data_IF_880911461502
#
_entry.id   IF_880911461502
#
_cell.length_a   1.000
_cell.length_b   1.000
_cell.length_c   1.000
_cell.angle_alpha   90.00
_cell.angle_beta   90.00
_cell.angle_gamma   90.00
#
_symmetry.space_group_name_H-M   'P 1'
#
loop_
_entity.id
_entity.type
_entity.pdbx_description
1 polymer ?
#
# COMPACT_ATOMS: atom_id res chain seq x y z
N UNK A 1 -8.39 15.12 -15.31
CA UNK A 1 -7.54 14.36 -15.67
C UNK A 1 -6.82 15.01 -16.90
N UNK A 2 -5.84 15.51 -17.65
CA UNK A 2 -4.81 16.50 -18.28
C UNK A 2 -4.50 16.35 -19.28
N UNK A 3 -5.55 15.61 -20.28
CA UNK A 3 -5.17 15.04 -21.74
C UNK A 3 -3.77 15.69 -22.65
N UNK A 4 -3.78 16.90 -22.11
CA UNK A 4 -2.45 17.54 -22.51
C UNK A 4 -1.19 17.33 -22.12
N UNK A 5 -1.17 16.66 -20.62
CA UNK A 5 0.34 16.06 -19.88
C UNK A 5 0.58 14.56 -20.26
N UNK A 6 -0.91 14.12 -20.41
CA UNK A 6 -0.95 12.83 -21.49
C UNK A 6 -0.30 12.48 -22.95
N UNK A 7 -0.38 13.69 -23.54
CA UNK A 7 -0.17 13.91 -24.91
C UNK A 7 1.30 13.74 -25.00
N UNK A 8 2.10 14.96 -24.29
CA UNK A 8 3.41 15.40 -23.93
C UNK A 8 3.95 14.15 -23.54
N UNK A 9 3.63 13.40 -22.59
CA UNK A 9 4.36 12.67 -22.13
C UNK A 9 4.17 11.15 -23.10
N UNK A 10 3.27 11.01 -23.91
CA UNK A 10 3.35 9.64 -24.79
C UNK A 10 4.18 10.11 -26.21
N UNK A 11 4.03 11.99 -26.68
CA UNK A 11 4.67 11.75 -27.61
C UNK A 11 5.98 11.98 -26.91
N UNK A 12 6.27 12.18 -25.82
CA UNK A 12 7.70 12.60 -25.81
C UNK A 12 8.37 11.42 -25.99
N UNK A 13 7.86 10.02 -25.23
CA UNK A 13 8.71 9.04 -24.98
C UNK A 13 8.28 7.78 -26.07
N UNK A 14 7.56 8.08 -26.71
CA UNK A 14 7.36 7.53 -28.09
C UNK A 14 7.48 7.67 -29.45
N UNK A 15 7.75 9.46 -29.42
CA UNK A 15 7.90 10.08 -31.06
C UNK A 15 6.72 9.57 -31.65
N UNK A 16 5.83 8.98 -31.36
CA UNK A 16 4.58 8.89 -31.89
C UNK A 16 3.31 9.71 -31.05
N UNK A 17 2.23 10.23 -32.07
CA UNK A 17 1.14 10.64 -31.51
C UNK A 17 0.33 9.21 -30.94
N UNK A 18 -0.19 9.49 -29.81
CA UNK A 18 -1.25 8.95 -29.14
C UNK A 18 -2.31 8.87 -29.78
N UNK A 19 -3.43 7.63 -30.04
CA UNK A 19 -4.60 7.92 -30.54
C UNK A 19 -5.53 8.09 -29.48
N UNK A 20 -5.91 9.38 -29.47
CA UNK A 20 -6.76 9.68 -28.58
C UNK A 20 -8.49 9.66 -28.77
N UNK A 21 -8.90 9.12 -27.80
CA UNK A 21 -10.32 9.09 -28.30
C UNK A 21 -11.16 9.66 -29.01
N UNK A 22 -11.94 9.11 -30.10
CA UNK A 22 -12.18 9.98 -31.38
C UNK A 22 -13.31 10.86 -31.08
N UNK A 23 -14.04 10.95 -29.59
CA UNK A 23 -15.10 11.76 -29.46
C UNK A 23 -14.26 13.23 -29.02
N UNK A 24 -13.32 13.12 -27.86
CA UNK A 24 -12.28 14.15 -28.32
C UNK A 24 -11.88 14.89 -29.58
N UNK A 25 -11.64 13.98 -30.67
CA UNK A 25 -11.08 14.84 -31.63
C UNK A 25 -11.79 14.83 -32.45
N UNK A 26 -12.93 14.97 -32.54
CA UNK A 26 -14.13 15.27 -32.50
C UNK A 26 -14.80 16.82 -32.54
N UNK A 27 -15.10 16.83 -31.33
CA UNK A 27 -15.01 17.80 -30.35
C UNK A 27 -14.28 18.95 -30.46
N UNK A 28 -13.42 18.73 -31.00
CA UNK A 28 -11.83 19.39 -30.85
C UNK A 28 -11.92 19.73 -32.42
N UNK A 29 -12.28 19.11 -33.36
CA UNK A 29 -11.82 19.68 -34.76
C UNK A 29 -13.30 20.14 -35.30
N UNK A 30 -14.48 20.25 -34.34
CA UNK A 30 -15.31 20.50 -34.53
C UNK A 30 -15.77 22.31 -34.04
N UNK A 31 -14.78 22.49 -33.33
CA UNK A 31 -14.73 24.30 -32.49
C UNK A 31 -13.73 24.36 -33.13
N UNK A 32 -12.32 23.91 -34.01
CA UNK A 32 -11.19 24.87 -34.41
C UNK A 32 -10.68 24.08 -35.79
N UNK A 33 -11.47 23.50 -36.39
CA UNK A 33 -11.19 23.16 -38.05
C UNK A 33 -9.82 22.92 -38.26
N UNK A 34 -9.23 22.00 -37.80
CA UNK A 34 -7.56 21.73 -38.25
C UNK A 34 -7.30 20.84 -37.05
N UNK A 35 -6.34 20.02 -37.93
CA UNK A 35 -6.05 18.60 -37.86
C UNK A 35 -4.52 19.27 -36.86
N UNK A 36 -4.29 18.79 -35.67
CA UNK A 36 -2.88 18.52 -34.73
C UNK A 36 -1.96 18.55 -35.86
N UNK A 37 -1.29 19.49 -35.76
CA UNK A 37 0.17 19.48 -36.54
C UNK A 37 1.35 18.31 -35.74
N UNK A 38 2.29 17.95 -36.50
CA UNK A 38 3.65 17.69 -35.47
C UNK A 38 4.25 18.72 -35.62
N UNK A 39 4.37 19.28 -33.93
CA UNK A 39 4.47 20.28 -33.55
C UNK A 39 6.21 20.31 -33.05
N UNK A 40 6.58 19.65 -33.08
CA UNK A 40 8.10 19.04 -32.86
C UNK A 40 8.95 19.56 -34.13
N UNK A 41 8.59 19.55 -34.90
CA UNK A 41 9.26 20.57 -35.85
C UNK A 41 9.30 21.71 -36.28
N UNK A 42 8.57 22.56 -35.87
CA UNK A 42 8.03 23.50 -35.64
C UNK A 42 8.87 24.23 -34.75
N UNK A 43 8.72 23.46 -33.19
CA UNK A 43 9.39 23.93 -32.00
C UNK A 43 10.78 23.87 -32.53
N UNK A 44 11.36 22.96 -32.81
CA UNK A 44 12.80 22.88 -33.34
C UNK A 44 13.22 24.60 -33.64
N UNK A 45 12.33 24.46 -35.23
CA UNK A 45 12.52 25.80 -35.97
C UNK A 45 12.74 27.23 -35.03
N UNK A 46 11.08 26.93 -34.13
CA UNK A 46 11.54 28.32 -33.32
C UNK A 46 12.58 28.02 -32.35
N UNK A 47 12.78 27.14 -31.58
CA UNK A 47 14.17 27.44 -30.86
C UNK A 47 15.29 27.81 -31.63
N UNK A 48 15.51 26.96 -32.56
CA UNK A 48 16.76 27.75 -33.95
C UNK A 48 16.79 29.17 -34.09
N UNK A 49 15.99 29.45 -34.19
CA UNK A 49 15.66 31.02 -34.41
C UNK A 49 15.30 32.41 -33.32
N UNK A 50 15.13 31.39 -32.45
CA UNK A 50 15.07 32.59 -30.89
C UNK A 50 15.87 32.33 -29.88
N UNK A 51 16.72 31.03 -29.20
CA UNK A 51 17.39 30.62 -28.55
C UNK A 51 18.97 30.24 -28.93
N UNK A 52 20.01 31.36 -28.50
CA UNK A 52 21.36 31.49 -29.47
C UNK A 52 22.08 30.49 -28.48
N UNK A 53 21.60 29.31 -27.70
CA UNK A 53 22.41 28.19 -27.00
C UNK A 53 22.95 26.90 -28.03
N UNK A 54 24.16 26.84 -27.93
CA UNK A 54 24.58 25.49 -28.73
C UNK A 54 23.76 24.40 -28.09
N UNK A 55 22.50 23.91 -27.25
CA UNK A 55 22.21 22.52 -26.66
C UNK A 55 20.96 22.16 -28.32
N UNK A 56 20.94 20.94 -27.89
CA UNK A 56 19.77 20.74 -28.86
C UNK A 56 18.04 21.02 -28.11
N UNK A 57 17.21 21.33 -28.61
CA UNK A 57 16.20 21.68 -28.07
C UNK A 57 15.36 21.16 -27.31
N UNK A 58 15.42 19.66 -27.42
CA UNK A 58 15.14 18.54 -27.27
C UNK A 58 15.80 17.89 -26.45
N UNK A 59 15.84 18.16 -24.96
CA UNK A 59 16.63 16.91 -24.45
C UNK A 59 15.84 16.22 -23.35
N UNK A 60 17.08 14.91 -23.74
CA UNK A 60 15.96 13.57 -22.88
C UNK A 60 16.25 14.10 -21.26
N UNK A 61 15.12 14.30 -20.87
CA UNK A 61 14.75 14.49 -19.07
C UNK A 61 15.15 12.92 -18.81
N UNK A 62 15.36 12.95 -17.57
CA UNK A 62 15.64 12.13 -16.55
C UNK A 62 14.16 11.35 -16.51
N UNK A 63 13.81 9.98 -15.56
CA UNK A 63 12.33 9.58 -15.44
C UNK A 63 11.25 10.63 -14.81
N UNK A 64 10.19 10.78 -15.34
CA UNK A 64 8.85 11.27 -15.20
C UNK A 64 8.40 10.26 -14.16
N UNK A 65 8.20 10.35 -12.63
CA UNK A 65 7.36 8.94 -12.00
C UNK A 65 6.12 9.77 -11.59
N UNK A 66 4.86 8.98 -11.64
CA UNK A 66 3.76 8.85 -11.06
C UNK A 66 3.44 8.05 -9.94
N UNK A 67 3.34 8.75 -9.20
CA UNK A 67 2.77 7.83 -7.88
C UNK A 67 1.82 7.63 -7.11
N UNK A 68 0.70 8.75 -8.41
CA UNK A 68 -0.61 9.16 -8.38
C UNK A 68 -1.66 8.22 -7.00
N UNK A 69 -1.93 8.37 -5.52
CA UNK A 69 -2.62 7.54 -5.15
C UNK A 69 -1.71 6.25 -4.41
N UNK A 70 -0.62 6.34 -4.69
CA UNK A 70 0.47 5.31 -4.04
C UNK A 70 0.76 6.20 -2.31
N UNK A 71 0.92 5.12 -1.42
CA UNK A 71 1.47 5.63 -0.18
C UNK A 71 2.86 5.27 0.28
N UNK A 72 3.71 6.24 0.47
CA UNK A 72 5.11 5.49 0.08
C UNK A 72 6.26 5.74 1.44
N UNK A 73 7.16 5.48 1.97
CA UNK A 73 8.19 6.07 2.71
C UNK A 73 9.10 6.84 2.04
N UNK A 74 10.13 7.55 2.51
CA UNK A 74 10.92 8.02 2.59
C UNK A 74 12.21 7.00 1.71
N UNK A 75 12.07 6.25 2.32
CA UNK A 75 13.34 5.07 1.49
C UNK A 75 13.10 4.68 0.18
N UNK A 76 11.51 4.14 -0.53
CA UNK A 76 11.22 3.95 -1.41
C UNK A 76 11.53 5.26 -2.20
N UNK A 77 11.63 6.07 -2.30
CA UNK A 77 12.39 7.30 -2.88
C UNK A 77 13.53 7.74 -2.78
N UNK A 78 14.46 7.14 -2.15
CA UNK A 78 15.61 7.58 -1.75
C UNK A 78 16.71 6.90 -3.08
N UNK A 79 16.70 5.97 -3.59
CA UNK A 79 17.15 5.61 -5.23
C UNK A 79 16.57 5.88 -6.22
N UNK A 80 15.60 7.04 -6.84
CA UNK A 80 14.39 7.15 -7.57
C UNK A 80 15.36 8.38 -8.24
N UNK A 81 15.48 7.95 -9.67
CA UNK A 81 16.80 9.38 -10.26
C UNK A 81 15.55 10.14 -11.01
N UNK A 82 14.05 10.20 -10.43
CA UNK A 82 13.77 11.15 -11.48
C UNK A 82 13.36 12.44 -11.32
N UNK A 83 13.51 12.95 -12.64
CA UNK A 83 13.24 14.61 -12.90
C UNK A 83 12.08 15.22 -12.08
N UNK A 84 10.73 14.49 -11.70
CA UNK A 84 9.49 15.01 -11.28
C UNK A 84 8.90 14.18 -10.75
N UNK A 85 8.58 14.52 -9.61
CA UNK A 85 7.64 12.77 -8.92
C UNK A 85 6.35 13.50 -8.55
N UNK A 86 5.40 12.82 -9.00
CA UNK A 86 4.07 13.55 -8.73
C UNK A 86 3.10 12.78 -8.41
N UNK A 87 1.99 13.09 -7.49
CA UNK A 87 1.08 12.50 -7.06
C UNK A 87 1.41 11.15 -5.67
N UNK A 88 2.69 10.73 -5.09
CA UNK A 88 2.96 10.35 -3.89
C UNK A 88 2.41 11.00 -2.35
N UNK A 89 1.88 9.97 -1.31
CA UNK A 89 1.70 10.53 -0.24
C UNK A 89 2.53 10.16 0.71
N UNK A 90 3.39 10.89 1.13
CA UNK A 90 4.56 10.95 2.17
C UNK A 90 3.96 10.12 3.24
N UNK A 91 4.82 9.34 4.38
CA UNK A 91 4.30 8.51 5.40
C UNK A 91 6.02 8.47 6.47
N UNK A 92 5.77 8.39 7.18
CA UNK A 92 6.90 7.77 8.31
C UNK A 92 6.94 6.40 8.39
N UNK A 93 8.43 6.29 8.50
CA UNK A 93 8.89 4.65 8.72
C UNK A 93 8.46 4.33 9.77
N UNK A 94 8.23 3.33 9.90
CA UNK A 94 8.38 2.62 11.68
C UNK A 94 9.57 2.90 12.14
N UNK A 95 9.65 2.96 13.57
CA UNK A 95 10.76 3.27 14.02
C UNK A 95 10.40 2.70 15.73
N UNK A 96 11.55 1.73 15.54
CA UNK A 96 11.50 0.83 16.64
C UNK A 96 11.86 0.76 18.41
N UNK A 97 12.83 2.37 18.22
CA UNK A 97 13.52 2.64 19.22
C UNK A 97 11.89 3.85 20.07
N UNK A 98 10.86 3.97 19.18
CA UNK A 98 10.23 5.30 20.02
C UNK A 98 8.79 4.32 20.16
N UNK A 99 8.63 2.91 19.56
CA UNK A 99 6.90 2.81 19.40
C UNK A 99 7.58 1.03 19.50
N UNK A 100 6.50 0.35 20.29
CA UNK A 100 6.63 -1.01 20.50
C UNK A 100 4.93 -1.69 19.74
N UNK A 101 5.16 -2.55 19.07
CA UNK A 101 3.71 -3.33 18.79
C UNK A 101 3.82 -4.84 19.05
N UNK A 102 2.96 -5.34 19.04
CA UNK A 102 2.51 -6.75 19.14
C UNK A 102 1.65 -7.29 17.67
N UNK A 103 2.26 -8.24 17.48
CA UNK A 103 1.48 -8.91 16.20
C UNK A 103 0.82 -10.32 17.00
N UNK A 104 -0.25 -10.13 16.73
CA UNK A 104 -1.09 -11.02 17.22
C UNK A 104 -1.56 -12.35 15.91
N UNK A 105 -1.23 -13.07 16.52
CA UNK A 105 -1.19 -14.26 15.34
C UNK A 105 -2.26 -15.44 15.98
N UNK A 106 -3.73 -15.23 14.96
CA UNK A 106 -5.52 -15.80 15.56
C UNK A 106 -4.77 -16.93 14.73
N UNK A 107 -4.35 -17.89 15.36
CA UNK A 107 -4.45 -19.27 14.69
C UNK A 107 -5.18 -20.40 14.76
N UNK A 108 -6.14 -20.69 13.16
CA UNK A 108 -7.37 -21.31 13.33
C UNK A 108 -6.87 -22.66 13.06
N UNK A 109 -5.94 -23.22 13.00
CA UNK A 109 -5.57 -25.02 13.21
C UNK A 109 -4.69 -25.52 12.03
N UNK A 110 -4.19 -26.27 12.43
CA UNK A 110 -2.99 -26.59 11.72
C UNK A 110 -1.11 -26.22 12.22
N UNK A 111 -0.74 -26.06 12.89
CA UNK A 111 0.29 -25.96 13.40
C UNK A 111 1.00 -24.46 12.29
N UNK A 112 0.31 -24.29 11.86
CA UNK A 112 1.17 -23.32 10.65
C UNK A 112 1.55 -21.74 11.07
N UNK A 113 1.37 -21.48 12.51
CA UNK A 113 1.64 -20.46 13.25
C UNK A 113 2.87 -20.53 13.50
N UNK A 114 3.65 -21.69 14.05
CA UNK A 114 5.10 -22.20 14.15
C UNK A 114 6.04 -21.80 12.83
N UNK A 115 5.26 -22.06 11.67
CA UNK A 115 6.53 -21.87 10.52
C UNK A 115 6.12 -19.94 10.27
N UNK A 116 5.38 -19.54 10.48
CA UNK A 116 5.24 -17.94 10.50
C UNK A 116 6.06 -17.15 11.59
N UNK A 117 5.80 -17.85 12.96
CA UNK A 117 6.83 -17.21 13.75
C UNK A 117 8.20 -17.55 13.74
N UNK A 118 8.79 -18.73 13.28
CA UNK A 118 9.95 -18.70 13.05
C UNK A 118 10.79 -18.06 11.63
N UNK A 119 10.07 -17.44 10.65
CA UNK A 119 10.64 -16.53 9.67
C UNK A 119 10.52 -14.97 10.49
N UNK A 120 9.85 -14.72 11.55
CA UNK A 120 10.07 -13.26 12.02
C UNK A 120 10.98 -12.75 13.00
N UNK A 121 11.49 -12.03 12.58
CA UNK A 121 12.88 -11.40 12.96
C UNK A 121 12.54 -10.04 13.65
N UNK A 122 13.34 -10.02 14.62
CA UNK A 122 12.96 -8.32 15.81
C UNK A 122 13.93 -7.46 14.65
N UNK A 123 15.20 -8.12 13.89
CA UNK A 123 15.87 -7.26 13.03
C UNK A 123 15.01 -6.69 12.15
N UNK A 124 14.69 -7.16 11.35
CA UNK A 124 13.46 -7.46 10.15
C UNK A 124 12.21 -6.46 9.96
N UNK A 125 11.64 -7.15 10.96
CA UNK A 125 9.97 -6.84 11.17
C UNK A 125 9.90 -5.86 12.73
N UNK A 126 8.72 -5.19 12.32
CA UNK A 126 8.38 -4.11 13.77
C UNK A 126 8.06 -4.66 14.89
N UNK A 127 7.95 -5.66 15.49
CA UNK A 127 7.25 -6.52 16.28
C UNK A 127 8.18 -6.08 17.39
N UNK A 128 7.64 -5.96 18.62
CA UNK A 128 8.82 -6.32 19.88
C UNK A 128 7.77 -7.95 20.87
N UNK A 129 6.74 -7.95 20.09
CA UNK A 129 6.55 -8.75 20.98
C UNK A 129 5.50 -10.03 19.94
N UNK A 130 5.03 -11.32 20.56
CA UNK A 130 3.99 -11.83 19.89
C UNK A 130 2.82 -12.61 20.89
N UNK A 131 1.71 -12.63 20.15
CA UNK A 131 0.38 -13.25 20.72
C UNK A 131 0.20 -14.16 20.37
N UNK A 132 0.09 -15.25 20.70
CA UNK A 132 -0.64 -16.29 19.62
C UNK A 132 -1.83 -16.86 20.09
N UNK A 133 -3.22 -16.50 19.71
CA UNK A 133 -4.19 -16.72 19.73
C UNK A 133 -4.73 -18.21 19.32
N UNK A 134 -4.78 -19.22 20.55
CA UNK A 134 -4.53 -20.63 19.89
C UNK A 134 -6.03 -21.56 20.46
N UNK A 135 -6.82 -22.70 19.45
CA UNK A 135 -8.11 -23.30 20.40
C UNK A 135 -8.06 -23.20 21.64
N UNK A 136 -9.54 -23.88 23.04
CA UNK A 136 -8.70 -23.93 24.19
C UNK A 136 -8.84 -25.58 23.67
N UNK A 137 -8.83 -26.15 22.91
CA UNK A 137 -8.75 -27.47 22.64
C UNK A 137 -7.10 -27.76 22.43
N UNK A 138 -6.25 -26.65 22.29
CA UNK A 138 -4.87 -27.01 21.30
C UNK A 138 -4.17 -27.82 23.12
N UNK A 139 -3.41 -28.65 22.23
CA UNK A 139 -2.82 -29.76 23.12
C UNK A 139 -1.46 -28.60 24.06
N UNK A 140 -0.71 -29.04 25.21
CA UNK A 140 0.14 -28.57 25.72
C UNK A 140 1.43 -28.72 24.74
N UNK A 141 1.87 -29.96 24.29
CA UNK A 141 3.08 -29.79 23.16
C UNK A 141 3.10 -29.43 22.12
N UNK A 142 1.89 -28.60 21.67
CA UNK A 142 1.33 -27.87 20.66
C UNK A 142 2.00 -26.80 20.92
N UNK A 143 1.32 -25.96 22.34
CA UNK A 143 1.69 -24.83 23.12
C UNK A 143 3.38 -24.72 23.08
N UNK A 144 3.90 -25.99 23.36
CA UNK A 144 5.24 -25.64 23.86
C UNK A 144 6.14 -25.75 22.60
N UNK A 145 5.89 -25.92 21.67
CA UNK A 145 6.32 -26.27 20.14
C UNK A 145 6.57 -24.69 19.24
N UNK A 146 5.21 -23.93 20.01
CA UNK A 146 5.34 -22.25 19.45
C UNK A 146 5.97 -21.13 20.07
N UNK A 147 6.34 -21.89 21.76
CA UNK A 147 6.79 -21.10 22.56
C UNK A 147 8.15 -21.74 22.13
N UNK A 148 8.65 -22.51 21.59
CA UNK A 148 9.90 -22.63 21.01
C UNK A 148 10.63 -22.24 20.12
N UNK A 149 9.11 -22.11 18.93
CA UNK A 149 9.63 -21.59 17.54
C UNK A 149 11.13 -20.82 17.49
N UNK A 150 11.69 -20.83 16.36
CA UNK A 150 13.04 -20.06 16.31
C UNK A 150 12.73 -19.08 15.92
N UNK A 151 12.84 -18.09 17.10
CA UNK A 151 12.16 -16.65 17.06
C UNK A 151 13.30 -15.83 17.79
N UNK A 152 13.81 -14.57 17.70
CA UNK A 152 14.13 -13.34 18.26
C UNK A 152 13.09 -12.85 19.46
N UNK A 153 11.93 -12.76 19.38
CA UNK A 153 11.29 -12.67 19.85
C UNK A 153 10.49 -13.61 20.96
N UNK A 154 9.81 -12.44 21.98
CA UNK A 154 8.85 -13.12 23.20
C UNK A 154 7.32 -13.68 22.55
N UNK A 155 7.10 -14.58 22.35
CA UNK A 155 5.98 -15.70 22.60
C UNK A 155 5.29 -16.09 23.67
N UNK A 156 4.72 -14.99 23.48
CA UNK A 156 3.28 -15.53 24.65
C UNK A 156 1.75 -16.55 23.65
N UNK A 157 1.38 -17.67 24.32
CA UNK A 157 -0.08 -18.46 23.56
C UNK A 157 -1.20 -18.01 24.67
N UNK A 158 -2.14 -17.79 24.07
CA UNK A 158 -3.24 -17.39 24.79
C UNK A 158 -3.95 -18.22 24.35
N UNK A 159 -5.07 -19.60 25.10
CA UNK A 159 -6.02 -19.92 24.60
C UNK A 159 -7.63 -19.53 24.19
N UNK A 160 -8.24 -19.41 23.85
CA UNK A 160 -9.14 -18.43 23.34
C UNK A 160 -10.57 -19.26 24.34
N UNK A 161 -11.12 -17.81 25.13
CA UNK A 161 -12.44 -18.26 25.05
C UNK A 161 -13.72 -18.15 24.87
N UNK A 162 -13.39 -17.55 23.47
CA UNK A 162 -14.17 -16.99 22.45
C UNK A 162 -14.30 -17.50 21.55
N UNK A 163 -15.00 -17.51 20.31
CA UNK A 163 -15.07 -17.44 19.05
C UNK A 163 -13.51 -16.39 18.30
N UNK A 164 -12.76 -17.20 17.39
CA UNK A 164 -11.55 -16.69 16.57
C UNK A 164 -11.78 -14.98 16.24
N UNK A 165 -13.03 -14.41 15.64
CA UNK A 165 -12.93 -12.91 15.53
C UNK A 165 -13.37 -12.42 16.69
N UNK A 166 -13.04 -12.81 17.73
CA UNK A 166 -13.26 -11.77 18.89
C UNK A 166 -11.75 -11.98 19.41
N UNK A 167 -11.04 -12.38 18.80
CA UNK A 167 -9.33 -12.22 19.26
C UNK A 167 -9.00 -10.94 19.15
N UNK A 168 -9.08 -10.36 18.52
CA UNK A 168 -9.73 -8.68 18.17
C UNK A 168 -9.60 -8.02 19.55
N UNK A 169 -10.75 -8.67 20.39
CA UNK A 169 -11.18 -8.10 21.51
C UNK A 169 -10.49 -8.01 22.81
N UNK A 170 -10.19 -10.08 22.72
CA UNK A 170 -9.34 -10.35 23.82
C UNK A 170 -7.86 -11.01 23.74
N UNK A 171 -7.65 -10.21 22.60
CA UNK A 171 -5.82 -10.94 22.52
C UNK A 171 -5.23 -9.66 23.80
N UNK A 172 -3.98 -10.42 24.97
CA UNK A 172 -3.63 -9.69 25.91
C UNK A 172 -2.86 -8.83 25.25
N UNK A 173 -3.01 -7.35 25.11
CA UNK A 173 -1.80 -6.37 24.10
C UNK A 173 -1.07 -5.39 25.61
N UNK A 174 0.10 -4.86 25.36
CA UNK A 174 0.42 -4.35 26.00
C UNK A 174 1.39 -3.18 25.68
N UNK A 175 1.21 -3.47 24.71
CA UNK A 175 1.89 -2.58 23.78
C UNK A 175 0.91 -1.24 22.65
N UNK A 176 1.65 -0.09 22.65
CA UNK A 176 1.09 1.02 22.04
C UNK A 176 0.09 1.01 21.04
N UNK A 177 0.58 -0.10 19.93
CA UNK A 177 -0.19 -0.71 18.54
C UNK A 177 0.12 -2.24 18.54
N UNK A 178 -0.81 -3.12 17.86
CA UNK A 178 -0.93 -4.13 17.56
C UNK A 178 -1.27 -4.60 15.99
N UNK A 179 -0.79 -5.30 15.54
CA UNK A 179 -0.93 -5.60 13.99
C UNK A 179 -1.81 -7.27 14.55
N UNK A 180 -3.34 -7.45 13.87
CA UNK A 180 -3.35 -9.02 13.87
C UNK A 180 -3.44 -9.25 12.40
N UNK A 181 -3.27 -10.92 12.75
CA UNK A 181 -3.19 -11.97 11.35
C UNK A 181 -3.61 -13.09 11.66
N UNK A 182 -3.45 -13.96 10.99
CA UNK A 182 -3.92 -15.24 10.83
C UNK A 182 -2.51 -16.17 10.94
N UNK A 183 -2.95 -17.50 10.91
CA UNK A 183 -1.65 -18.40 10.82
C UNK A 183 -1.40 -18.74 9.21
N UNK A 184 -2.13 -18.53 8.25
CA UNK A 184 -2.02 -18.86 6.36
C UNK A 184 -0.82 -17.53 5.98
N UNK A 185 -0.48 -17.06 6.31
CA UNK A 185 0.27 -15.91 5.68
C UNK A 185 2.15 -15.92 5.80
N UNK A 186 2.58 -15.62 4.87
CA UNK A 186 4.30 -16.19 4.65
C UNK A 186 4.72 -14.52 5.47
N UNK A 187 5.30 -14.55 5.59
CA UNK A 187 6.41 -13.37 6.10
C UNK A 187 7.04 -12.89 5.29
N UNK A 188 6.97 -11.73 4.85
CA UNK A 188 7.84 -11.37 3.48
C UNK A 188 9.11 -11.00 4.32
N UNK A 189 10.49 -10.78 3.67
CA UNK A 189 11.43 -10.75 4.20
C UNK A 189 11.90 -9.54 4.87
N UNK A 190 11.06 -8.20 3.94
CA UNK A 190 10.93 -6.78 5.19
C UNK A 190 9.86 -6.87 5.05
N UNK A 191 8.72 -6.16 5.84
CA UNK A 191 7.65 -5.57 6.42
C UNK A 191 7.89 -3.87 6.64
N UNK A 192 7.30 -2.88 5.88
CA UNK A 192 7.17 -1.47 6.25
C UNK A 192 5.69 -1.39 6.91
N UNK A 193 5.82 -0.91 8.28
CA UNK A 193 4.24 -0.26 8.26
C UNK A 193 4.76 1.43 8.54
N UNK A 194 3.76 2.13 7.63
CA UNK A 194 3.46 3.59 7.33
C UNK A 194 3.02 4.26 8.47
N UNK A 195 3.11 5.05 9.02
CA UNK A 195 2.85 6.34 10.25
C UNK A 195 3.00 7.71 9.39
N UNK A 196 1.32 8.03 10.09
CA UNK A 196 1.11 9.87 9.66
C UNK A 196 2.51 10.74 10.26
N UNK A 197 2.53 11.55 9.11
CA UNK A 197 4.03 12.38 9.51
C UNK A 197 3.08 13.86 10.44
N UNK A 198 2.05 13.46 11.46
CA UNK A 198 1.67 14.19 12.47
C UNK A 198 2.51 13.82 14.05
N UNK A 199 1.59 14.68 15.11
CA UNK A 199 2.13 14.58 16.23
C UNK A 199 1.79 13.48 16.77
N UNK A 200 0.53 12.93 16.39
CA UNK A 200 0.29 11.39 17.08
C UNK A 200 1.18 10.02 16.10
N UNK A 201 1.48 10.15 14.93
CA UNK A 201 2.38 9.03 14.67
C UNK A 201 1.33 7.72 14.86
N UNK A 202 0.02 7.71 14.13
CA UNK A 202 -0.70 6.83 14.37
C UNK A 202 -0.37 5.93 13.14
N UNK A 203 -0.57 4.29 12.83
CA UNK A 203 -0.21 3.88 11.75
C UNK A 203 -1.04 4.03 10.70
N UNK A 204 -0.58 3.46 9.73
CA UNK A 204 -1.85 3.61 8.20
C UNK A 204 -2.19 2.69 7.44
N UNK A 205 -3.49 2.06 8.17
CA UNK A 205 -4.12 0.86 7.70
C UNK A 205 -4.70 1.17 6.43
N UNK A 206 -4.38 0.11 5.11
CA UNK A 206 -4.86 0.82 4.03
C UNK A 206 -6.34 0.31 3.74
N UNK A 207 -7.33 1.29 3.34
CA UNK A 207 -8.24 0.71 2.80
C UNK A 207 -9.10 1.49 1.85
N UNK A 208 -9.78 0.28 1.05
CA UNK A 208 -10.80 0.47 -0.09
C UNK A 208 -11.77 1.41 -0.02
N UNK A 209 -12.09 2.41 0.00
CA UNK A 209 -13.32 3.13 -0.26
C UNK A 209 -14.62 2.51 -0.46
N UNK A 210 -15.42 2.35 0.75
CA UNK A 210 -16.88 1.39 -0.09
C UNK A 210 -18.02 1.75 -0.89
N UNK A 211 -17.54 1.94 -2.15
CA UNK A 211 -18.33 3.09 -3.28
C UNK A 211 -18.85 2.15 -4.21
N UNK A 212 -18.86 2.39 -5.41
CA UNK A 212 -19.77 1.87 -6.39
C UNK A 212 -18.00 1.25 -7.79
N UNK A 213 -17.45 2.54 -7.15
CA UNK A 213 -16.28 2.70 -8.16
C UNK A 213 -15.18 1.62 -7.76
N UNK A 214 -15.12 1.48 -6.21
CA UNK A 214 -13.64 1.03 -5.39
C UNK A 214 -14.33 -0.68 -4.99
N UNK A 215 -15.35 -0.76 -4.34
CA UNK A 215 -15.33 -1.62 -3.71
C UNK A 215 -17.20 -2.43 -4.04
N UNK A 216 -18.16 -1.81 -4.01
CA UNK A 216 -19.23 -2.63 -4.64
C UNK A 216 -19.51 -3.06 -5.54
N UNK A 217 -18.92 -2.91 -6.63
CA UNK A 217 -18.67 -3.96 -8.20
C UNK A 217 -17.64 -5.14 -7.58
N UNK A 218 -17.05 -5.18 -6.76
CA UNK A 218 -15.82 -6.46 -6.15
C UNK A 218 -16.72 -6.94 -5.72
N UNK A 219 -17.19 -8.29 -5.90
CA UNK A 219 -18.02 -9.20 -5.11
C UNK A 219 -17.54 -9.29 -3.47
N UNK A 220 -16.37 -9.60 -3.55
CA UNK A 220 -15.74 -10.15 -2.19
C UNK A 220 -15.75 -9.06 -1.31
N UNK A 221 -15.62 -7.30 -2.16
CA UNK A 221 -15.40 -6.37 -1.16
C UNK A 221 -16.99 -5.62 -0.86
N UNK A 222 -17.40 -6.12 -1.18
CA UNK A 222 -19.17 -5.58 -1.30
C UNK A 222 -19.68 -6.61 -0.19
N UNK A 223 -19.51 -8.13 -0.19
CA UNK A 223 -19.89 -9.14 0.39
C UNK A 223 -19.69 -9.01 2.50
N UNK A 224 -18.28 -8.62 2.22
CA UNK A 224 -17.68 -8.15 3.23
C UNK A 224 -18.15 -6.70 4.28
N UNK A 225 -18.26 -5.50 3.22
CA UNK A 225 -18.92 -4.15 3.39
C UNK A 225 -20.40 -4.57 4.22
N UNK A 226 -21.22 -5.40 3.10
CA UNK A 226 -22.46 -5.50 3.56
C UNK A 226 -22.54 -6.43 4.86
N UNK A 227 -21.74 -7.06 5.36
CA UNK A 227 -20.72 -7.84 6.71
C UNK A 227 -20.66 -6.91 7.95
N UNK A 228 -20.07 -6.12 7.25
CA UNK A 228 -19.83 -4.85 8.30
C UNK A 228 -20.83 -4.23 8.95
N UNK A 229 -22.14 -3.71 7.62
CA UNK A 229 -22.85 -2.54 8.19
C UNK A 229 -23.57 -3.21 9.15
N UNK A 230 -23.54 -4.71 9.74
CA UNK A 230 -24.40 -5.32 10.73
C UNK A 230 -23.63 -4.92 12.08
N UNK A 231 -22.53 -4.31 12.14
CA UNK A 231 -21.79 -3.93 13.17
C UNK A 231 -21.45 -2.43 13.56
N UNK A 232 -21.60 -1.62 12.10
CA UNK A 232 -21.44 -0.31 11.82
C UNK A 232 -21.83 -0.01 10.75
N UNK A 233 -23.12 0.83 10.76
CA UNK A 233 -24.25 0.75 10.24
C UNK A 233 -23.44 2.08 9.23
N UNK A 234 -22.65 3.28 9.48
CA UNK A 234 -22.34 4.25 8.62
C UNK A 234 -20.48 4.03 8.18
N UNK A 235 -20.11 2.31 8.04
CA UNK A 235 -18.72 1.67 7.21
C UNK A 235 -18.73 2.66 5.95
N UNK A 236 -18.08 3.11 5.58
CA UNK A 236 -17.72 3.92 4.52
C UNK A 236 -16.35 3.32 3.76
N UNK A 237 -15.65 2.27 4.80
CA UNK A 237 -14.57 1.72 4.47
C UNK A 237 -14.27 0.42 4.37
N UNK A 238 -13.59 -0.36 3.63
CA UNK A 238 -13.56 -1.59 3.61
C UNK A 238 -12.18 -2.10 3.99
N UNK A 239 -11.27 -2.64 4.94
CA UNK A 239 -9.94 -2.93 5.15
C UNK A 239 -9.65 -4.24 5.05
N UNK A 240 -9.43 -4.81 4.37
CA UNK A 240 -8.47 -6.24 4.06
C UNK A 240 -8.12 -6.69 5.14
N UNK A 241 -8.59 -8.07 5.16
CA UNK A 241 -9.07 -8.72 6.83
C UNK A 241 -7.76 -8.93 7.87
N UNK A 242 -6.81 -8.78 7.26
CA UNK A 242 -5.39 -8.85 8.35
C UNK A 242 -4.35 -7.92 8.06
N UNK A 243 -4.43 -6.52 8.04
CA UNK A 243 -3.60 -5.27 8.15
C UNK A 243 -4.04 -4.51 9.05
N UNK A 244 -4.79 -4.76 10.57
CA UNK A 244 -5.40 -3.82 11.43
C UNK A 244 -4.35 -3.63 12.27
N UNK A 245 -3.82 -2.32 12.61
CA UNK A 245 -2.86 -1.60 13.46
C UNK A 245 -3.27 -1.01 14.77
#
# INVERSE_FOLDING_TARGET
YDYRISQILVEGMLGVLPEVPPLIIKEYLAENGKELPINTGKFRKWWDMYCEDEKSPIQESHVISNYASTNLSPRHLADETASIIHGAKHYLPWEQSRHAITLVVSDWQEGLSGHLISHIDSSKHPFSKLVVMVPESTSSSDTDSLVHANTSLHVSIEKRSRPDYMDLCTAPIDTEWFMMTNSYHVVAPHVELLFTNDEQRRPVIPFVPADEHNCDNVCRCHDIHESSLRFAPDNDMVIQDFDML
#
